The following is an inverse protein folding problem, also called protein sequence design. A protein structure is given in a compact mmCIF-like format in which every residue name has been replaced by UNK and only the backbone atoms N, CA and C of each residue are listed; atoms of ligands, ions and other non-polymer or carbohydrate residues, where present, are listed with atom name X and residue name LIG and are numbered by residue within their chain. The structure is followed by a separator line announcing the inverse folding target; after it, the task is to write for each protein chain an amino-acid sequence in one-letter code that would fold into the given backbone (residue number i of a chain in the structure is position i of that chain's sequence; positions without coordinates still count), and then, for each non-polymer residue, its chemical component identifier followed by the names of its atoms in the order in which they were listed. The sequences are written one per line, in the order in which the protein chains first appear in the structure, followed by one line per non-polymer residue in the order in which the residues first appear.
data_IF_240102355014
#
_entry.id   IF_240102355014
#
_cell.length_a   1.000
_cell.length_b   1.000
_cell.length_c   1.000
_cell.angle_alpha   90.00
_cell.angle_beta   90.00
_cell.angle_gamma   90.00
#
_symmetry.space_group_name_H-M   'P 1'
#
loop_
_entity.id
_entity.type
_entity.pdbx_description
1 polymer ?
#
# COMPACT_ATOMS: atom_id res chain seq x y z
N UNK A 1 -18.20 -23.67 10.10
CA UNK A 1 -17.44 -24.26 9.12
C UNK A 1 -16.10 -24.86 9.76
N UNK A 2 -15.46 -26.63 9.58
CA UNK A 2 -14.50 -27.33 9.90
C UNK A 2 -13.44 -26.19 9.75
N UNK A 3 -12.60 -26.01 10.68
CA UNK A 3 -11.67 -25.87 11.19
C UNK A 3 -10.42 -26.74 10.20
N UNK A 4 -10.31 -26.27 8.89
CA UNK A 4 -9.08 -27.25 8.64
C UNK A 4 -7.66 -26.76 8.81
N UNK A 5 -7.30 -27.88 10.26
CA UNK A 5 -5.89 -27.92 10.42
C UNK A 5 -4.83 -27.80 9.48
N UNK A 6 -3.88 -27.11 9.19
CA UNK A 6 -2.93 -27.18 8.33
C UNK A 6 -2.29 -28.41 8.62
N UNK A 7 -2.12 -29.06 7.12
CA UNK A 7 -1.37 -30.09 6.85
C UNK A 7 -0.11 -29.94 6.98
N UNK A 8 0.95 -31.63 7.57
CA UNK A 8 1.61 -31.38 8.06
C UNK A 8 2.84 -30.45 7.33
N UNK A 9 2.54 -30.62 6.03
CA UNK A 9 3.78 -30.36 4.54
C UNK A 9 3.60 -28.73 4.92
N UNK A 10 2.11 -27.99 4.90
CA UNK A 10 2.09 -26.84 5.28
C UNK A 10 3.30 -26.31 6.70
N UNK A 11 2.33 -27.13 7.65
CA UNK A 11 3.15 -26.83 9.09
C UNK A 11 4.72 -26.67 8.51
N UNK A 12 5.73 -27.69 7.82
CA UNK A 12 6.78 -27.38 7.52
C UNK A 12 7.30 -26.50 6.63
N UNK A 13 6.63 -26.06 5.43
CA UNK A 13 7.11 -24.85 5.00
C UNK A 13 6.95 -23.25 5.83
N UNK A 14 6.34 -23.61 6.29
CA UNK A 14 5.44 -22.30 6.69
C UNK A 14 5.90 -22.23 8.68
N UNK A 15 7.11 -22.98 8.82
CA UNK A 15 7.57 -22.96 10.27
C UNK A 15 7.86 -21.76 10.62
N UNK A 16 8.65 -21.30 9.87
CA UNK A 16 9.57 -19.86 10.26
C UNK A 16 8.68 -18.70 10.52
N UNK A 17 7.83 -18.74 9.61
CA UNK A 17 6.44 -17.82 9.58
C UNK A 17 5.67 -18.31 11.09
N UNK A 18 4.77 -19.23 11.28
CA UNK A 18 4.27 -19.84 12.37
C UNK A 18 5.12 -19.57 13.73
N UNK A 19 6.58 -19.62 13.50
CA UNK A 19 7.39 -19.17 15.02
C UNK A 19 7.04 -17.91 15.31
N UNK A 20 6.81 -16.69 14.06
CA UNK A 20 6.83 -15.57 13.67
C UNK A 20 5.45 -15.07 14.87
N UNK A 21 4.14 -15.30 14.20
CA UNK A 21 2.97 -14.70 14.19
C UNK A 21 2.07 -15.90 14.21
N UNK A 22 2.38 -16.98 15.05
CA UNK A 22 1.23 -17.87 15.60
C UNK A 22 0.98 -19.19 14.50
N UNK A 23 0.62 -20.48 15.06
CA UNK A 23 -0.07 -20.81 13.81
C UNK A 23 -2.01 -20.25 13.55
N UNK A 24 -2.77 -19.97 14.30
CA UNK A 24 -3.77 -19.20 14.00
C UNK A 24 -4.04 -17.95 12.92
N UNK A 25 -2.66 -17.00 12.97
CA UNK A 25 -1.90 -16.01 12.37
C UNK A 25 -1.78 -16.77 10.58
N UNK A 26 -1.51 -17.88 11.00
CA UNK A 26 -1.24 -18.75 9.69
C UNK A 26 -2.41 -18.88 9.23
N UNK A 27 -3.35 -19.69 9.73
CA UNK A 27 -4.68 -20.04 8.94
C UNK A 27 -5.36 -19.03 8.39
N UNK A 28 -5.38 -17.74 9.52
CA UNK A 28 -5.69 -17.02 8.43
C UNK A 28 -5.47 -16.01 7.27
N UNK A 29 -4.29 -16.64 7.06
CA UNK A 29 -3.51 -15.27 6.25
C UNK A 29 -4.09 -16.68 4.75
N UNK A 30 -4.01 -18.11 5.08
CA UNK A 30 -4.38 -18.69 4.10
C UNK A 30 -5.71 -18.88 4.00
N UNK A 31 -6.32 -18.42 4.78
CA UNK A 31 -8.19 -18.34 4.29
C UNK A 31 -7.95 -17.11 3.12
N UNK A 32 -7.28 -15.92 3.37
CA UNK A 32 -7.71 -14.81 3.10
C UNK A 32 -7.58 -14.57 1.26
N UNK A 33 -8.55 -14.03 0.53
CA UNK A 33 -8.22 -13.38 -0.80
C UNK A 33 -8.37 -11.86 -1.14
N UNK A 34 -7.19 -11.98 -1.71
CA UNK A 34 -7.05 -10.40 -1.88
C UNK A 34 -6.98 -9.87 -3.06
N UNK A 35 -7.21 -8.94 -3.72
CA UNK A 35 -7.17 -8.00 -4.98
C UNK A 35 -6.32 -7.33 -5.69
N UNK A 36 -4.86 -7.31 -5.92
CA UNK A 36 -4.25 -6.54 -6.69
C UNK A 36 -4.35 -5.82 -7.80
N UNK A 37 -4.88 -4.49 -7.87
CA UNK A 37 -5.52 -3.98 -9.26
C UNK A 37 -4.40 -3.07 -9.47
N UNK A 38 -3.98 -3.27 -10.87
CA UNK A 38 -3.07 -2.01 -11.69
C UNK A 38 -1.89 -3.01 -11.10
N UNK A 39 -1.36 -4.03 -12.22
CA UNK A 39 0.25 -4.51 -11.61
C UNK A 39 1.53 -3.86 -12.72
N UNK A 40 1.91 -3.08 -11.33
CA UNK A 40 2.97 -2.31 -11.62
C UNK A 40 4.23 -2.78 -11.04
N UNK A 41 5.76 -2.54 -11.23
CA UNK A 41 6.54 -2.98 -10.12
C UNK A 41 6.38 -2.95 -8.35
N UNK A 42 5.61 -2.01 -7.47
CA UNK A 42 5.42 -2.51 -6.52
C UNK A 42 4.44 -3.14 -6.53
N UNK A 43 3.90 -3.31 -7.03
CA UNK A 43 2.40 -4.83 -7.66
C UNK A 43 2.78 -5.99 -7.15
N UNK A 44 3.67 -5.93 -8.11
CA UNK A 44 4.74 -7.13 -8.71
C UNK A 44 5.60 -7.84 -7.36
N UNK A 45 5.90 -6.76 -6.19
CA UNK A 45 6.57 -6.99 -5.01
C UNK A 45 5.43 -7.18 -3.94
N UNK A 46 4.59 -6.75 -3.89
CA UNK A 46 3.84 -6.93 -2.94
C UNK A 46 3.06 -8.11 -3.31
N UNK A 47 2.78 -8.94 -4.16
CA UNK A 47 1.89 -10.31 -4.87
C UNK A 47 2.88 -11.43 -4.57
N UNK A 48 4.46 -10.99 -5.01
CA UNK A 48 5.57 -11.89 -4.71
C UNK A 48 5.14 -12.51 -3.18
N UNK A 49 5.33 -11.49 -2.29
CA UNK A 49 5.44 -11.20 -0.52
C UNK A 49 4.31 -11.68 -0.35
N UNK A 50 3.08 -11.78 -0.81
CA UNK A 50 1.68 -12.28 -0.92
C UNK A 50 1.33 -13.72 -0.98
N UNK A 51 2.37 -14.15 -1.77
CA UNK A 51 2.36 -15.41 -2.23
C UNK A 51 2.86 -16.40 -1.59
N UNK A 52 4.34 -15.61 -1.09
CA UNK A 52 5.26 -16.10 -0.39
C UNK A 52 4.63 -16.60 1.12
N UNK A 53 4.37 -15.83 1.41
CA UNK A 53 3.21 -15.92 2.83
C UNK A 53 2.35 -16.77 3.22
N UNK A 54 1.82 -17.45 2.15
CA UNK A 54 1.05 -18.20 1.70
C UNK A 54 -0.59 -17.55 1.83
N UNK A 55 -1.31 -16.48 1.21
CA UNK A 55 -2.80 -16.17 1.32
C UNK A 55 -2.96 -17.30 0.77
N UNK A 56 -4.61 -17.51 0.93
CA UNK A 56 -5.11 -18.35 0.26
C UNK A 56 -5.97 -18.20 -1.07
N UNK A 57 -6.13 -17.11 -1.48
CA UNK A 57 -6.19 -16.65 -3.38
C UNK A 57 -5.67 -14.94 -3.15
N UNK A 58 -5.11 -14.93 -4.42
CA UNK A 58 -4.97 -13.61 -5.13
C UNK A 58 -5.79 -13.44 -6.48
N UNK A 59 -6.03 -12.38 -6.59
CA UNK A 59 -6.67 -11.63 -7.69
C UNK A 59 -5.58 -10.54 -7.95
N UNK A 60 -5.11 -10.66 -9.69
CA UNK A 60 -4.46 -9.67 -10.38
C UNK A 60 -5.47 -9.47 -11.35
N UNK A 61 -5.75 -7.90 -11.33
CA UNK A 61 -6.17 -7.17 -12.24
C UNK A 61 -5.74 -6.32 -13.11
N UNK A 62 -5.59 -6.59 -13.98
CA UNK A 62 -4.89 -5.59 -15.30
C UNK A 62 -5.14 -5.38 -16.37
N UNK A 63 -5.64 -4.98 -17.10
CA UNK A 63 -6.24 -4.60 -18.22
C UNK A 63 -4.90 -4.15 -19.51
N UNK A 64 -4.10 -3.83 -19.52
CA UNK A 64 -3.10 -3.45 -20.05
C UNK A 64 -2.21 -4.79 -20.40
N UNK A 65 -1.33 -3.92 -21.58
CA UNK A 65 -0.39 -5.06 -22.14
C UNK A 65 1.25 -5.04 -21.31
N UNK A 66 1.73 -6.03 -21.88
CA UNK A 66 3.26 -5.58 -21.17
C UNK A 66 3.88 -5.02 -22.54
N UNK A 67 4.78 -4.03 -21.87
CA UNK A 67 5.15 -2.76 -22.70
C UNK A 67 7.28 -3.02 -21.90
N UNK A 68 7.70 -2.91 -23.08
CA UNK A 68 9.03 -2.74 -23.22
C UNK A 68 10.02 -2.42 -21.70
N UNK A 69 9.32 -1.13 -21.36
CA UNK A 69 9.24 -0.57 -19.83
C UNK A 69 9.05 -1.14 -18.85
N UNK A 70 7.89 -1.95 -19.17
CA UNK A 70 7.52 -2.52 -18.09
C UNK A 70 8.12 -4.40 -17.54
N UNK A 71 9.11 -4.57 -18.66
CA UNK A 71 10.05 -5.34 -18.61
C UNK A 71 11.14 -5.05 -17.52
N UNK A 72 11.39 -3.58 -18.43
CA UNK A 72 12.97 -3.27 -17.73
C UNK A 72 12.81 -3.02 -15.73
N UNK A 73 11.43 -2.92 -15.58
CA UNK A 73 11.06 -2.57 -14.20
C UNK A 73 10.27 -3.84 -13.05
N UNK A 74 9.77 -4.70 -13.96
CA UNK A 74 9.13 -6.02 -13.19
C UNK A 74 9.72 -7.64 -13.21
N UNK A 75 10.23 -7.58 -12.28
CA UNK A 75 10.99 -9.30 -12.32
C UNK A 75 10.28 -10.51 -12.92
N UNK A 76 9.02 -10.49 -13.21
CA UNK A 76 8.38 -11.39 -13.95
C UNK A 76 8.10 -11.33 -14.94
N UNK A 77 8.20 -10.45 -16.02
CA UNK A 77 8.25 -10.16 -17.30
C UNK A 77 10.07 -10.28 -18.03
N UNK A 78 9.57 -10.52 -19.17
CA UNK A 78 10.47 -11.19 -20.10
C UNK A 78 10.43 -10.38 -21.58
N UNK A 79 11.33 -10.07 -22.39
CA UNK A 79 10.86 -10.14 -23.90
C UNK A 79 10.17 -11.22 -24.44
N UNK A 80 9.49 -12.04 -24.09
CA UNK A 80 8.83 -12.52 -24.47
C UNK A 80 7.39 -12.50 -24.27
N UNK A 81 7.30 -11.53 -23.19
CA UNK A 81 5.48 -11.45 -23.20
C UNK A 81 5.30 -10.09 -23.41
N UNK A 82 6.28 -9.42 -23.99
CA UNK A 82 5.53 -8.02 -24.56
C UNK A 82 4.41 -8.34 -25.73
N UNK A 83 3.39 -7.68 -25.26
CA UNK A 83 2.10 -7.41 -25.78
C UNK A 83 1.21 -8.24 -25.57
N UNK A 84 1.83 -9.21 -24.29
CA UNK A 84 0.73 -10.59 -23.51
C UNK A 84 -0.10 -9.25 -22.52
N UNK A 85 -0.75 -9.60 -22.04
CA UNK A 85 -1.68 -8.81 -21.39
C UNK A 85 -1.26 -9.56 -19.67
N UNK A 86 -0.71 -8.44 -19.20
CA UNK A 86 0.17 -8.29 -17.91
C UNK A 86 -0.47 -9.32 -16.99
N UNK A 87 -1.77 -9.28 -16.82
CA UNK A 87 -2.05 -10.47 -15.45
C UNK A 87 -2.12 -11.65 -16.34
N UNK A 88 -2.03 -11.74 -17.23
CA UNK A 88 -1.88 -13.55 -17.80
C UNK A 88 -0.19 -13.36 -17.97
N UNK A 89 0.75 -12.72 -18.19
CA UNK A 89 2.22 -13.04 -18.05
C UNK A 89 2.55 -13.31 -16.80
N UNK A 90 2.36 -12.79 -15.70
CA UNK A 90 2.39 -12.85 -14.47
C UNK A 90 2.08 -14.14 -13.70
N UNK A 91 0.97 -14.26 -14.26
CA UNK A 91 0.27 -15.48 -13.20
C UNK A 91 1.03 -17.07 -13.18
N UNK A 92 1.18 -17.59 -14.13
CA UNK A 92 2.47 -18.57 -14.19
C UNK A 92 3.76 -18.42 -13.04
N UNK A 93 4.31 -17.45 -13.10
CA UNK A 93 5.63 -17.06 -12.18
C UNK A 93 5.38 -16.82 -10.56
N UNK A 94 4.01 -16.36 -10.87
CA UNK A 94 3.14 -16.16 -9.08
C UNK A 94 3.02 -17.63 -8.62
N UNK A 95 2.39 -18.74 -9.43
CA UNK A 95 1.67 -19.55 -9.28
C UNK A 95 3.04 -20.83 -9.30
N UNK A 96 4.19 -20.29 -9.33
CA UNK A 96 5.48 -20.87 -9.34
C UNK A 96 5.95 -21.08 -8.20
N UNK A 97 5.88 -19.70 -7.05
CA UNK A 97 6.30 -19.20 -5.93
C UNK A 97 5.30 -19.88 -5.12
N UNK A 98 4.29 -20.37 -5.22
CA UNK A 98 4.06 -21.16 -3.88
C UNK A 98 2.57 -21.52 -4.62
N UNK A 99 2.82 -22.71 -5.23
CA UNK A 99 1.62 -24.44 -5.78
C UNK A 99 0.20 -23.82 -4.61
N UNK A 100 0.43 -23.50 -3.39
CA UNK A 100 -1.12 -23.44 -2.76
C UNK A 100 -1.64 -22.38 -2.87
N UNK A 101 -1.25 -21.28 -3.33
CA UNK A 101 -2.20 -20.09 -3.34
C UNK A 101 -2.76 -20.09 -4.54
N UNK A 102 -4.00 -19.67 -4.56
CA UNK A 102 -5.10 -19.90 -6.03
C UNK A 102 -4.83 -18.81 -6.66
N UNK A 103 -3.86 -18.90 -7.69
CA UNK A 103 -3.40 -17.26 -8.49
C UNK A 103 -4.61 -17.17 -9.59
N UNK A 104 -5.51 -15.65 -9.09
CA UNK A 104 -6.78 -15.89 -10.67
C UNK A 104 -6.18 -14.28 -11.13
N UNK A 105 -6.63 -14.22 -12.35
CA UNK A 105 -6.76 -13.07 -13.01
C UNK A 105 -8.09 -12.81 -13.89
N UNK A 106 -8.17 -11.36 -13.80
CA UNK A 106 -9.13 -10.43 -14.41
C UNK A 106 -8.36 -9.24 -15.08
N UNK A 107 -8.72 -9.71 -16.31
CA UNK A 107 -8.27 -8.71 -17.77
C UNK A 107 -8.99 -7.40 -18.07
N UNK A 108 -10.45 -6.84 -17.41
CA UNK A 108 -11.23 -6.15 -17.79
C UNK A 108 -10.34 -4.51 -17.08
N UNK A 109 -10.76 -3.38 -17.29
CA UNK A 109 -10.47 -2.41 -16.81
C UNK A 109 -10.96 -2.16 -15.75
N UNK A 110 -10.08 -1.93 -14.76
CA UNK A 110 -10.89 -1.84 -13.06
C UNK A 110 -12.06 -0.51 -13.18
N UNK A 111 -12.00 0.31 -13.85
CA UNK A 111 -12.56 1.67 -14.22
C UNK A 111 -14.34 1.25 -14.20
N UNK A 112 -14.54 0.06 -15.14
CA UNK A 112 -15.81 -0.39 -15.75
C UNK A 112 -16.14 -1.61 -14.90
N UNK A 113 -15.59 -1.73 -13.95
CA UNK A 113 -15.97 -2.72 -12.95
C UNK A 113 -17.12 -2.27 -12.00
N UNK A 114 -18.03 -2.94 -11.70
CA UNK A 114 -19.53 -2.59 -10.84
C UNK A 114 -19.11 -2.84 -9.18
N UNK A 115 -19.53 -1.70 -8.43
CA UNK A 115 -19.22 -1.81 -6.90
C UNK A 115 -18.95 -3.08 -6.53
N UNK A 116 -19.88 -3.69 -6.76
CA UNK A 116 -20.04 -4.69 -6.06
C UNK A 116 -18.86 -5.93 -6.30
N UNK A 117 -18.48 -6.01 -7.26
CA UNK A 117 -17.24 -6.46 -7.45
C UNK A 117 -16.36 -6.55 -6.43
N UNK A 118 -15.77 -5.76 -5.99
CA UNK A 118 -15.09 -5.02 -4.81
C UNK A 118 -15.47 -6.23 -3.50
N UNK A 119 -16.13 -6.01 -3.52
CA UNK A 119 -17.05 -6.72 -1.99
C UNK A 119 -16.81 -8.45 -1.79
N UNK A 120 -16.10 -9.18 -2.00
CA UNK A 120 -15.99 -10.54 -1.84
C UNK A 120 -14.85 -10.50 -1.18
N UNK A 121 -13.61 -9.44 -1.67
CA UNK A 121 -12.18 -10.00 -1.19
C UNK A 121 -12.22 -9.56 0.22
N UNK A 122 -11.07 -9.86 0.95
CA UNK A 122 -10.78 -9.67 2.04
C UNK A 122 -10.02 -8.44 2.51
N UNK A 123 -9.00 -7.95 0.99
CA UNK A 123 -8.29 -7.09 1.41
C UNK A 123 -8.34 -6.69 -0.32
N UNK A 124 -8.48 -5.55 -0.66
CA UNK A 124 -8.37 -4.54 -1.65
C UNK A 124 -7.15 -3.82 -1.82
N UNK A 125 -6.20 -3.94 -3.05
CA UNK A 125 -5.33 -3.14 -2.77
C UNK A 125 -5.33 -2.51 -4.61
N UNK A 126 -4.77 -1.36 -4.68
CA UNK A 126 -4.99 -0.39 -5.60
C UNK A 126 -3.74 0.45 -6.24
N UNK A 127 -3.19 0.21 -7.18
CA UNK A 127 -1.79 0.96 -7.81
C UNK A 127 -2.06 1.60 -9.08
N UNK A 128 -1.30 2.90 -8.84
CA UNK A 128 -0.81 3.28 -10.02
C UNK A 128 -2.45 3.76 -10.99
N UNK A 129 -3.38 4.26 -10.10
CA UNK A 129 -4.47 4.82 -11.15
C UNK A 129 -5.21 6.18 -10.69
N UNK A 130 -5.70 7.18 -11.17
CA UNK A 130 -6.34 8.53 -10.64
C UNK A 130 -7.40 8.74 -9.64
N UNK A 131 -7.14 9.55 -8.76
CA UNK A 131 -7.82 9.56 -7.10
C UNK A 131 -9.09 9.42 -7.44
N UNK A 132 -10.00 9.68 -8.18
CA UNK A 132 -11.22 9.67 -8.16
C UNK A 132 -11.57 7.84 -8.26
N UNK A 133 -10.82 7.28 -9.14
CA UNK A 133 -10.72 6.06 -8.79
C UNK A 133 -10.56 5.10 -7.34
N UNK A 134 -9.33 5.56 -6.80
CA UNK A 134 -9.00 5.30 -5.36
C UNK A 134 -9.98 6.13 -4.38
N UNK A 135 -10.63 6.98 -4.75
CA UNK A 135 -11.89 6.82 -3.91
C UNK A 135 -12.75 6.40 -4.09
N UNK A 136 -13.59 6.08 -5.43
CA UNK A 136 -14.73 5.49 -5.46
C UNK A 136 -14.50 3.71 -4.57
N UNK A 137 -13.19 3.41 -4.63
CA UNK A 137 -12.99 1.66 -4.68
C UNK A 137 -12.87 1.83 -3.21
N UNK A 138 -12.06 3.19 -2.40
CA UNK A 138 -11.83 3.31 -1.34
C UNK A 138 -13.78 3.25 -0.33
N UNK A 139 -14.30 4.30 -0.90
CA UNK A 139 -15.30 4.13 -0.58
C UNK A 139 -16.64 3.37 -0.71
N UNK A 140 -16.53 2.19 -1.70
CA UNK A 140 -16.97 1.53 -1.37
C UNK A 140 -16.54 0.16 -0.12
N UNK A 141 -15.37 -0.48 -0.16
CA UNK A 141 -14.58 -0.82 0.98
C UNK A 141 -15.23 -0.08 2.55
N UNK A 142 -14.73 0.88 2.37
CA UNK A 142 -15.29 1.61 3.44
C UNK A 142 -16.89 1.28 4.36
N UNK A 143 -17.48 1.23 3.29
CA UNK A 143 -19.32 1.11 3.79
C UNK A 143 -19.33 -0.54 3.60
N UNK A 144 -18.61 -1.64 3.07
CA UNK A 144 -18.56 -2.62 3.64
C UNK A 144 -18.02 -3.21 4.52
N UNK A 145 -17.45 -2.09 5.44
CA UNK A 145 -16.76 -2.45 6.59
C UNK A 145 -15.34 -3.58 6.37
N UNK A 146 -14.46 -2.93 5.17
CA UNK A 146 -13.40 -4.10 4.71
C UNK A 146 -11.99 -3.34 4.52
N UNK A 147 -11.17 -3.97 4.37
CA UNK A 147 -9.94 -3.36 4.24
C UNK A 147 -9.62 -2.80 2.78
N UNK A 148 -9.00 -1.65 2.94
CA UNK A 148 -8.45 -1.00 1.70
C UNK A 148 -6.86 -0.43 1.31
N UNK A 149 -6.01 -0.51 0.47
CA UNK A 149 -5.15 -0.20 0.43
C UNK A 149 -4.91 0.94 -0.90
N UNK A 150 -3.94 1.72 -0.82
CA UNK A 150 -3.65 2.44 -2.12
C UNK A 150 -2.04 2.70 -2.17
N UNK A 151 -1.22 1.94 -3.36
CA UNK A 151 0.09 2.43 -3.29
C UNK A 151 0.97 2.58 -4.50
N UNK A 152 1.88 3.79 -4.51
CA UNK A 152 2.82 3.55 -5.59
C UNK A 152 3.55 4.66 -5.61
N UNK A 153 5.03 3.68 -6.51
CA UNK A 153 6.10 4.29 -6.36
C UNK A 153 6.74 4.90 -8.06
N UNK A 154 7.23 6.10 -7.55
CA UNK A 154 7.86 6.84 -8.99
C UNK A 154 9.35 7.34 -8.51
N UNK A 155 9.83 7.60 -9.65
CA UNK A 155 10.97 7.94 -9.43
C UNK A 155 12.05 7.61 -7.81
N UNK A 156 12.34 8.12 -6.92
CA UNK A 156 13.12 8.26 -5.97
C UNK A 156 12.05 7.68 -4.49
N UNK A 157 10.47 8.55 -5.36
CA UNK A 157 9.30 8.33 -3.63
C UNK A 157 8.35 7.29 -3.88
N UNK A 158 7.85 7.10 -2.48
CA UNK A 158 6.68 6.48 -2.71
C UNK A 158 5.49 6.30 -1.85
N UNK A 159 4.50 5.84 -1.41
CA UNK A 159 3.51 5.91 -0.40
C UNK A 159 2.61 4.59 -0.70
N UNK A 160 1.93 4.80 0.52
CA UNK A 160 0.84 3.71 1.04
C UNK A 160 -0.18 4.25 1.58
N UNK A 161 -1.48 4.41 1.41
CA UNK A 161 -2.48 4.75 1.94
C UNK A 161 -3.60 3.60 2.57
N UNK A 162 -4.00 3.61 3.36
CA UNK A 162 -4.46 2.14 4.62
C UNK A 162 -6.01 3.54 4.60
N UNK A 163 -7.34 2.40 4.77
CA UNK A 163 -8.04 2.22 5.53
C UNK A 163 -8.45 1.26 5.62
N UNK A 164 -8.42 0.43 7.37
CA UNK A 164 -9.07 -0.67 7.61
C UNK A 164 -10.44 -0.33 7.96
N UNK A 165 -11.50 0.86 8.02
CA UNK A 165 -12.54 1.19 8.71
C UNK A 165 -12.01 1.51 10.24
N UNK A 166 -12.50 0.07 10.90
CA UNK A 166 -12.17 -0.13 12.18
C UNK A 166 -11.13 -1.48 12.27
N UNK A 167 -9.97 -1.48 12.83
CA UNK A 167 -9.33 -2.30 13.38
C UNK A 167 -8.91 -2.71 14.54
N UNK A 168 -8.85 -4.34 15.01
CA UNK A 168 -9.03 -4.40 16.31
C UNK A 168 -7.30 -5.24 16.12
N UNK A 169 -6.80 -5.46 17.12
CA UNK A 169 -5.06 -6.25 16.73
C UNK A 169 -4.66 -6.27 17.94
N UNK A 170 -3.75 -7.34 18.26
CA UNK A 170 -3.26 -7.37 19.69
C UNK A 170 -1.71 -7.28 19.68
N UNK A 171 -1.15 -6.28 20.58
CA UNK A 171 -0.17 -6.21 20.89
C UNK A 171 0.64 -7.20 22.34
N UNK A 172 1.60 -7.83 22.03
CA UNK A 172 2.40 -8.75 22.74
C UNK A 172 3.88 -8.09 23.20
N UNK A 173 3.56 -7.89 24.54
CA UNK A 173 5.15 -7.38 25.26
C UNK A 173 5.44 -8.53 25.92
N UNK A 174 7.04 -8.49 25.74
CA UNK A 174 7.78 -9.64 25.92
C UNK A 174 8.85 -8.68 27.28
N UNK A 175 8.80 -8.89 28.42
CA UNK A 175 8.95 -8.67 29.38
C UNK A 175 10.37 -9.22 29.84
N UNK A 176 11.19 -9.24 29.85
CA UNK A 176 12.24 -10.24 30.00
C UNK A 176 12.34 -10.31 32.12
N UNK A 177 12.73 -11.33 32.54
CA UNK A 177 12.07 -11.59 34.09
C UNK A 177 13.56 -10.66 34.72
N UNK A 178 13.23 -10.15 35.81
CA UNK A 178 14.56 -9.78 36.68
C UNK A 178 15.46 -11.14 37.02
N UNK A 179 15.07 -12.16 37.13
CA UNK A 179 16.01 -13.20 37.05
C UNK A 179 16.08 -14.21 36.01
N UNK A 180 17.40 -14.40 35.01
CA UNK A 180 17.47 -15.72 34.12
C UNK A 180 17.03 -16.94 34.31
N UNK A 181 15.76 -17.19 35.39
CA UNK A 181 15.37 -18.53 35.94
C UNK A 181 14.22 -18.30 35.45
N UNK A 182 13.63 -17.19 35.58
CA UNK A 182 11.91 -17.33 35.37
C UNK A 182 11.88 -17.36 33.26
N UNK A 183 10.34 -17.95 34.03
CA UNK A 183 9.64 -17.77 32.38
C UNK A 183 9.57 -16.20 31.81
N UNK A 184 9.40 -15.92 30.58
CA UNK A 184 9.39 -14.70 29.69
C UNK A 184 7.68 -14.21 30.31
N UNK A 185 7.50 -13.33 30.75
CA UNK A 185 6.21 -12.44 30.96
C UNK A 185 5.58 -12.18 29.61
N UNK A 186 4.54 -12.72 29.03
CA UNK A 186 4.04 -11.92 27.98
C UNK A 186 2.46 -11.42 28.35
N UNK A 187 2.44 -9.75 28.31
CA UNK A 187 1.37 -9.14 28.00
C UNK A 187 0.65 -9.03 26.88
N UNK A 188 -0.56 -9.21 26.84
CA UNK A 188 -1.19 -9.12 25.64
C UNK A 188 -2.30 -8.12 25.83
N UNK A 189 -2.62 -6.74 25.14
CA UNK A 189 -3.55 -6.25 24.86
C UNK A 189 -4.01 -5.81 23.54
N UNK A 190 -5.49 -5.63 23.66
CA UNK A 190 -6.01 -5.78 22.48
C UNK A 190 -6.46 -3.91 22.39
N UNK A 191 -6.34 -3.52 21.08
CA UNK A 191 -6.33 -2.60 20.77
C UNK A 191 -7.21 -2.28 19.76
N UNK A 192 -8.11 -1.05 19.95
CA UNK A 192 -8.97 -0.85 18.38
C UNK A 192 -8.41 0.52 18.18
N UNK A 193 -8.72 -0.01 16.58
CA UNK A 193 -7.52 1.54 15.97
C UNK A 193 -9.15 2.09 14.78
N UNK A 194 -9.28 3.26 14.84
CA UNK A 194 -10.02 3.57 13.25
C UNK A 194 -9.25 4.77 12.36
N UNK A 195 -9.86 4.06 11.10
CA UNK A 195 -9.43 4.92 9.49
C UNK A 195 -10.01 5.56 9.43
N UNK A 196 -9.47 6.61 8.65
CA UNK A 196 -10.55 7.86 8.10
C UNK A 196 -10.47 7.30 6.04
N UNK A 197 -11.40 7.04 5.63
CA UNK A 197 -11.35 7.42 4.59
C UNK A 197 -10.55 8.44 3.81
N UNK A 198 -9.79 8.06 2.24
CA UNK A 198 -9.08 8.52 1.75
C UNK A 198 -9.50 10.42 1.28
N UNK A 199 -10.71 10.10 1.13
CA UNK A 199 -11.52 11.91 0.80
C UNK A 199 -11.41 12.66 2.31
N UNK A 200 -11.72 12.34 3.37
CA UNK A 200 -11.29 13.00 4.43
C UNK A 200 -9.23 13.04 4.89
N UNK A 201 -8.77 12.22 4.67
CA UNK A 201 -7.33 12.79 5.10
C UNK A 201 -6.95 13.44 3.77
N UNK A 202 -7.48 13.43 2.07
CA UNK A 202 -7.05 14.60 1.34
C UNK A 202 -8.02 16.07 2.20
N UNK A 203 -8.77 16.44 2.37
CA UNK A 203 -9.35 17.52 3.53
C UNK A 203 -8.27 18.30 4.12
N UNK A 204 -7.05 17.51 4.49
CA UNK A 204 -6.07 17.78 5.71
C UNK A 204 -5.96 19.20 6.03
N UNK A 205 -5.99 20.35 6.75
CA UNK A 205 -5.09 21.63 6.77
C UNK A 205 -4.21 20.96 8.10
N UNK A 206 -2.97 22.22 7.84
CA UNK A 206 -1.57 22.21 8.43
C UNK A 206 -1.39 23.69 9.21
N UNK A 207 -2.75 24.60 9.44
CA UNK A 207 -2.99 25.67 10.26
C UNK A 207 -2.85 25.85 11.19
N UNK A 208 -3.29 24.61 12.18
CA UNK A 208 -2.79 24.06 13.33
C UNK A 208 -1.36 23.82 14.55
N UNK A 209 -0.58 23.27 12.59
CA UNK A 209 0.66 23.27 13.41
C UNK A 209 1.56 24.44 13.09
N UNK A 210 2.67 25.07 13.59
CA UNK A 210 3.70 25.58 13.46
C UNK A 210 4.58 25.29 12.04
N UNK A 211 5.26 26.05 11.32
CA UNK A 211 6.16 25.73 10.40
C UNK A 211 7.29 24.99 10.99
N UNK A 212 7.51 24.90 12.01
CA UNK A 212 8.94 24.50 12.51
C UNK A 212 8.80 22.84 12.92
N UNK A 213 7.62 22.57 13.50
CA UNK A 213 7.03 21.63 13.55
C UNK A 213 6.80 20.84 12.70
N UNK A 214 5.89 21.30 11.76
CA UNK A 214 5.96 20.89 9.94
C UNK A 214 7.41 20.43 9.17
N UNK A 215 8.47 21.23 9.67
CA UNK A 215 9.51 20.96 8.87
C UNK A 215 10.11 19.62 9.82
N UNK A 216 10.05 19.77 11.19
CA UNK A 216 10.53 18.53 11.86
C UNK A 216 9.98 17.08 11.75
N UNK A 217 8.62 17.07 11.70
CA UNK A 217 7.59 16.04 11.70
C UNK A 217 6.84 15.47 10.49
N UNK A 218 6.97 16.22 9.35
CA UNK A 218 6.06 15.82 8.02
C UNK A 218 7.16 15.98 7.09
N UNK A 219 7.14 14.42 6.58
CA UNK A 219 7.47 14.45 5.21
C UNK A 219 7.26 15.38 4.18
N UNK A 220 8.14 16.10 3.58
CA UNK A 220 7.97 16.43 1.83
C UNK A 220 7.36 15.99 1.03
N UNK A 221 6.77 14.68 0.97
CA UNK A 221 6.19 13.87 0.03
C UNK A 221 5.48 13.81 0.23
N UNK A 222 4.64 14.02 1.65
CA UNK A 222 3.32 14.16 2.07
C UNK A 222 2.35 15.14 1.24
N UNK A 223 3.25 16.43 1.32
CA UNK A 223 2.77 17.27 0.33
C UNK A 223 2.87 17.35 -0.63
N UNK A 224 3.74 16.54 -1.15
CA UNK A 224 3.66 16.25 -3.18
C UNK A 224 2.95 15.75 -3.36
N UNK A 225 2.69 14.04 -2.65
CA UNK A 225 1.25 13.25 -2.91
C UNK A 225 0.01 14.57 -2.56
N UNK A 226 -0.19 14.91 -1.90
CA UNK A 226 -1.06 16.06 -1.92
C UNK A 226 -1.61 16.79 -2.79
N UNK A 227 -0.57 17.49 -3.02
CA UNK A 227 -0.40 18.08 -4.81
C UNK A 227 -0.88 17.67 -5.87
N UNK A 228 -0.03 16.57 -5.84
CA UNK A 228 -0.53 15.29 -6.97
C UNK A 228 -1.86 15.12 -7.09
N UNK A 229 -2.83 14.72 -5.87
CA UNK A 229 -3.79 13.74 -5.57
C UNK A 229 -4.82 15.06 -5.52
N UNK A 230 -4.83 15.98 -5.35
CA UNK A 230 -5.90 17.10 -5.53
C UNK A 230 -5.36 18.06 -7.05
N UNK A 231 -4.33 17.98 -7.57
CA UNK A 231 -4.36 18.05 -8.95
C UNK A 231 -4.83 17.05 -10.05
N UNK A 232 -5.23 15.69 -9.38
CA UNK A 232 -5.95 14.81 -10.24
C UNK A 232 -7.26 15.14 -9.85
N UNK A 233 -8.14 15.54 -8.91
CA UNK A 233 -9.63 15.87 -8.70
C UNK A 233 -10.10 16.61 -9.88
N UNK A 234 -8.70 18.23 -10.52
CA UNK A 234 -8.85 18.55 -11.20
C UNK A 234 -8.80 18.19 -12.70
N UNK A 235 -7.95 17.52 -12.88
CA UNK A 235 -7.51 16.61 -14.41
C UNK A 235 -7.32 15.52 -14.39
N UNK A 236 -8.06 14.17 -14.48
CA UNK A 236 -7.99 12.84 -14.47
C UNK A 236 -6.16 12.77 -14.57
N UNK A 237 -5.75 13.04 -15.89
CA UNK A 237 -4.15 12.80 -16.22
C UNK A 237 -3.11 13.06 -15.17
N UNK A 238 -1.86 12.61 -15.54
CA UNK A 238 -0.55 12.96 -15.07
C UNK A 238 -0.36 14.42 -15.83
N UNK A 239 0.14 15.21 -14.61
CA UNK A 239 0.68 16.52 -14.86
C UNK A 239 1.82 16.33 -15.72
N UNK A 240 1.62 16.43 -17.06
CA UNK A 240 2.86 16.93 -18.10
C UNK A 240 4.30 17.70 -17.65
N UNK A 241 5.37 17.91 -18.25
CA UNK A 241 6.43 18.28 -17.83
C UNK A 241 6.36 20.16 -17.60
N UNK A 242 5.90 20.30 -18.51
CA UNK A 242 4.76 21.95 -18.77
C UNK A 242 4.38 22.20 -17.53
N UNK A 243 3.22 21.05 -17.35
CA UNK A 243 2.46 21.26 -16.14
C UNK A 243 3.16 21.01 -14.44
N UNK A 244 3.88 19.91 -14.45
CA UNK A 244 4.78 20.08 -13.60
C UNK A 244 5.88 21.48 -13.46
N UNK A 245 5.65 22.37 -14.51
CA UNK A 245 6.63 23.55 -13.95
C UNK A 245 5.94 24.62 -14.00
N UNK A 246 4.56 24.43 -13.87
CA UNK A 246 2.99 25.35 -13.85
C UNK A 246 2.98 25.40 -12.24
N UNK A 247 3.00 23.78 -11.95
CA UNK A 247 2.65 23.29 -10.20
C UNK A 247 3.74 23.77 -9.36
N UNK A 248 4.83 24.06 -9.91
CA UNK A 248 6.46 24.80 -9.21
C UNK A 248 5.72 26.43 -8.86
N UNK A 249 5.77 26.68 -10.17
CA UNK A 249 5.09 28.12 -10.03
C UNK A 249 4.29 28.38 -9.23
N UNK A 250 3.47 27.75 -8.99
CA UNK A 250 2.58 27.82 -8.13
C UNK A 250 2.35 26.84 -6.49
N UNK A 251 3.33 25.93 -6.40
CA UNK A 251 3.97 25.56 -5.64
C UNK A 251 3.26 26.51 -4.18
N UNK A 252 3.28 27.42 -3.94
CA UNK A 252 2.85 28.31 -2.63
C UNK A 252 1.68 28.33 -2.49
N UNK A 253 0.68 28.45 -3.99
CA UNK A 253 -0.33 28.54 -3.55
C UNK A 253 -1.12 27.31 -3.31
N UNK A 254 -0.42 26.20 -3.86
CA UNK A 254 -0.93 24.97 -3.31
C UNK A 254 -0.84 24.56 -2.01
N UNK A 255 0.12 24.72 -1.38
CA UNK A 255 0.63 24.95 0.16
C UNK A 255 -0.20 25.71 1.16
N UNK A 256 -0.51 27.02 0.32
CA UNK A 256 -1.30 27.92 1.64
C UNK A 256 -2.62 27.05 1.44
N UNK A 257 -3.63 26.73 0.50
CA UNK A 257 -4.45 26.68 0.38
C UNK A 257 -4.96 25.23 1.17
N UNK A 258 -3.68 24.59 2.18
CA UNK A 258 -4.00 23.41 2.83
C UNK A 258 -3.11 24.47 4.31
N UNK A 259 -3.34 25.28 4.65
CA UNK A 259 -2.83 25.92 5.72
C UNK A 259 -1.26 26.16 5.91
N UNK A 260 -0.63 25.83 5.22
CA UNK A 260 0.99 26.06 4.98
C UNK A 260 1.45 27.32 4.64
N UNK A 261 2.09 27.79 5.54
CA UNK A 261 2.14 29.00 5.38
C UNK A 261 3.98 29.47 5.29
N UNK A 262 5.12 28.29 5.58
CA UNK A 262 6.45 28.34 5.15
C UNK A 262 6.25 27.69 4.12
N UNK A 263 6.57 27.81 2.72
CA UNK A 263 6.12 26.99 1.59
C UNK A 263 7.42 26.10 1.32
N UNK A 264 8.25 26.81 1.94
CA UNK A 264 10.07 25.75 2.18
C UNK A 264 9.77 24.48 2.78
N UNK A 265 8.67 24.28 2.82
CA UNK A 265 8.70 22.34 3.78
C UNK A 265 9.05 21.36 2.59
N UNK A 266 8.51 21.83 1.27
CA UNK A 266 8.87 21.32 -0.13
C UNK A 266 9.63 22.20 -0.94
N UNK A 267 10.40 21.15 -1.45
CA UNK A 267 11.46 21.89 -1.95
C UNK A 267 11.08 21.71 -3.51
N UNK A 268 11.63 22.68 -4.78
CA UNK A 268 11.14 22.73 -5.73
C UNK A 268 11.56 21.33 -6.66
N UNK A 269 12.56 21.10 -6.03
CA UNK A 269 13.40 19.57 -7.02
C UNK A 269 12.53 18.52 -6.56
N UNK A 270 12.05 18.63 -5.13
CA UNK A 270 11.12 16.85 -5.20
C UNK A 270 9.54 17.10 -5.59
N UNK A 271 8.87 18.53 -6.05
CA UNK A 271 8.21 18.60 -6.30
C UNK A 271 8.33 18.25 -8.61
N UNK A 272 9.68 18.63 -8.72
CA UNK A 272 9.87 18.17 -10.05
C UNK A 272 10.23 17.04 -10.35
N UNK A 273 10.35 16.60 -8.98
CA UNK A 273 10.28 14.89 -8.96
C UNK A 273 8.98 14.58 -9.73
N UNK A 274 8.12 14.60 -9.74
CA UNK A 274 7.08 13.96 -10.69
C UNK A 274 6.96 13.84 -11.91
N UNK A 275 8.21 14.31 -12.73
CA UNK A 275 8.37 14.49 -14.09
C UNK A 275 8.65 12.75 -14.14
N UNK A 276 9.02 12.10 -13.07
CA UNK A 276 9.36 10.70 -12.87
C UNK A 276 7.92 9.45 -12.26
N UNK A 277 7.14 10.80 -12.76
CA UNK A 277 5.68 9.96 -12.25
C UNK A 277 5.15 8.33 -13.14
N UNK A 278 5.94 8.12 -14.04
CA UNK A 278 5.66 7.25 -14.71
C UNK A 278 6.57 6.24 -14.86
N UNK A 279 8.03 6.24 -14.07
CA UNK A 279 9.13 5.56 -14.08
C UNK A 279 9.70 4.68 -12.54
N UNK A 280 9.22 3.67 -12.50
CA UNK A 280 9.01 2.79 -11.53
C UNK A 280 10.61 2.09 -11.34
N UNK A 281 11.50 2.59 -10.17
CA UNK A 281 12.69 2.05 -9.79
C UNK A 281 12.62 0.70 -9.01
N UNK A 282 12.92 0.19 -9.35
CA UNK A 282 12.81 -1.60 -8.27
C UNK A 282 13.32 -1.74 -7.53
N UNK A 283 14.47 -0.61 -6.40
CA UNK A 283 14.75 -0.72 -5.49
C UNK A 283 13.81 -0.33 -4.63
N UNK A 284 12.94 0.94 -5.09
CA UNK A 284 11.74 1.74 -4.49
C UNK A 284 10.29 1.01 -4.24
N UNK A 285 9.97 0.53 -5.50
CA UNK A 285 9.41 -0.97 -5.55
C UNK A 285 9.49 -2.14 -4.69
N UNK A 286 10.61 -2.80 -4.65
CA UNK A 286 10.78 -3.34 -3.10
C UNK A 286 10.86 -2.98 -1.39
N UNK A 287 10.79 -1.76 -1.41
CA UNK A 287 10.35 -1.07 -0.60
C UNK A 287 9.10 -0.97 -0.01
N UNK A 288 8.45 -0.23 -1.28
CA UNK A 288 6.60 0.00 -1.11
C UNK A 288 6.25 -1.58 -0.86
N UNK A 289 6.60 -2.14 -2.00
CA UNK A 289 5.80 -3.42 -1.73
C UNK A 289 5.96 -4.40 -0.54
N UNK A 290 6.99 -4.44 -0.22
CA UNK A 290 7.66 -5.14 1.06
C UNK A 290 6.77 -4.55 2.45
N UNK A 291 6.93 -3.65 2.63
CA UNK A 291 6.75 -2.78 3.60
C UNK A 291 4.84 -2.99 3.63
N UNK A 292 3.90 -2.46 2.34
CA UNK A 292 3.08 -2.72 2.35
C UNK A 292 2.06 -4.45 2.51
N UNK A 293 2.85 -5.62 1.77
CA UNK A 293 2.80 -6.88 2.22
C UNK A 293 2.81 -7.35 3.61
N UNK A 294 3.77 -6.43 4.26
CA UNK A 294 3.59 -6.61 5.65
C UNK A 294 2.61 -6.09 6.57
N UNK A 295 2.27 -4.77 6.08
CA UNK A 295 0.76 -4.50 6.64
C UNK A 295 -0.52 -5.28 6.32
N UNK A 296 -0.45 -5.70 5.03
CA UNK A 296 -1.58 -6.59 4.72
C UNK A 296 -1.62 -8.25 5.78
N UNK A 297 -0.09 -8.28 6.05
CA UNK A 297 0.13 -9.92 7.25
C UNK A 297 -0.41 -9.31 8.39
N UNK A 298 -0.43 -8.14 8.84
CA UNK A 298 -0.40 -7.88 10.23
C UNK A 298 -2.20 -7.32 10.27
N UNK A 299 -2.67 -7.06 8.89
CA UNK A 299 -3.87 -6.85 9.45
C UNK A 299 -5.04 -8.29 9.27
N UNK A 300 -4.21 -9.45 8.37
CA UNK A 300 -4.79 -10.49 8.62
C UNK A 300 -4.27 -11.79 9.62
N UNK A 301 -3.50 -11.27 10.30
CA UNK A 301 -2.98 -12.17 11.74
C UNK A 301 -3.31 -10.98 12.74
N UNK A 302 -4.47 -10.36 12.35
CA UNK A 302 -4.32 -9.55 14.16
C UNK A 302 -3.40 -9.00 14.77
N UNK A 303 -2.22 -8.83 14.39
CA UNK A 303 -1.02 -8.18 15.16
C UNK A 303 -0.34 -7.71 14.89
N UNK A 304 -0.13 -6.45 15.59
CA UNK A 304 0.59 -5.81 15.55
C UNK A 304 0.01 -4.00 15.11
N UNK A 305 0.29 -2.85 15.09
CA UNK A 305 -0.62 -2.20 14.69
C UNK A 305 -0.10 -1.51 13.58
N UNK A 306 -1.03 -1.44 12.06
CA UNK A 306 -0.65 -1.70 10.76
C UNK A 306 -0.47 0.14 10.82
N UNK A 307 0.09 0.63 9.82
CA UNK A 307 0.25 1.44 8.88
C UNK A 307 -0.89 2.75 9.44
N UNK A 308 -0.85 4.05 10.13
CA UNK A 308 -2.06 4.72 10.34
C UNK A 308 -1.98 6.22 10.14
N UNK A 309 -2.43 6.50 8.90
CA UNK A 309 -3.06 6.03 7.28
C UNK A 309 -2.12 6.32 6.77
N UNK A 310 -1.03 6.96 6.45
CA UNK A 310 0.10 7.02 5.54
C UNK A 310 1.45 6.73 5.76
N UNK A 311 1.97 6.09 5.06
CA UNK A 311 3.61 5.69 4.87
C UNK A 311 4.03 6.53 3.69
N UNK A 312 4.93 7.68 3.58
CA UNK A 312 6.00 7.97 2.83
C UNK A 312 7.13 7.73 2.74
N UNK A 313 7.67 7.31 1.91
CA UNK A 313 9.26 6.56 1.30
C UNK A 313 9.89 8.24 1.32
N UNK A 314 10.86 8.85 1.18
CA UNK A 314 11.88 9.08 0.77
C UNK A 314 13.07 8.71 0.27
N UNK A 315 13.62 8.56 -1.11
CA UNK A 315 14.65 7.92 -1.84
C UNK A 315 16.21 8.82 -1.36
N UNK A 316 15.50 10.49 -1.05
CA UNK A 316 16.72 11.13 -1.40
C UNK A 316 17.35 10.89 -0.03
N UNK A 317 16.94 10.88 1.13
CA UNK A 317 17.57 10.72 2.67
C UNK A 317 17.36 9.06 3.14
N UNK A 318 16.47 8.31 2.38
CA UNK A 318 15.97 7.25 2.42
C UNK A 318 15.40 7.02 3.92
N UNK A 319 14.46 8.44 4.41
CA UNK A 319 13.35 7.82 5.44
C UNK A 319 12.09 7.48 4.94
N UNK A 320 11.37 6.39 6.05
CA UNK A 320 9.93 6.45 5.39
C UNK A 320 9.11 6.67 6.79
N UNK A 321 8.63 7.34 6.69
CA UNK A 321 7.60 8.29 7.60
C UNK A 321 6.07 7.75 7.75
N UNK A 322 5.93 7.53 8.86
CA UNK A 322 3.79 7.34 8.91
C UNK A 322 3.55 8.63 9.81
N UNK A 323 2.37 8.97 8.81
CA UNK A 323 1.62 10.31 9.07
C UNK A 323 0.14 9.87 9.05
N UNK A 324 -0.68 10.07 10.16
CA UNK A 324 -1.93 9.85 10.62
C UNK A 324 -2.51 11.27 9.97
N UNK A 325 -3.17 11.28 8.71
CA UNK A 325 -3.84 12.78 8.16
C UNK A 325 -5.59 12.76 8.40
N UNK A 326 -5.84 13.40 10.03
CA UNK A 326 -7.00 13.39 9.63
C UNK A 326 -7.23 14.82 9.90
N UNK A 327 -8.41 14.75 8.87
CA UNK A 327 -9.38 16.35 8.76
C UNK A 327 -9.44 16.81 10.34
N UNK A 328 -8.94 18.15 10.13
CA UNK A 328 -9.52 19.21 11.33
C UNK A 328 -11.12 19.32 11.74
N UNK A 329 -11.73 19.01 12.29
CA UNK A 329 -13.35 19.20 12.36
C UNK A 329 -13.52 20.60 12.80
#
# INVERSE_FOLDING_TARGET
MANKDLSQDEAAIYDRQIRLWGIEAQQSIGRAHILIAGLRAVASEVAKNLVLAGVGSITILDHTDVTKQAVDSQFFLSDEHVGQNKAEAVAPALQALNPRVNVLIDKEDIHKKADEFFEPFDIVCVFHTDVNLLTRVNDIRHNVSKPFYAADAFGWVGYIFCDLVKHTYIEEKHQTPANKSDEPIVTRTTHVETYQPLCKSLEKNWSTMSAKAIKKRISPIAFLIQILLKYQLKSPQFPSDTEIDELVKDKDIWLQAVGVNDTSVLDDEILKGLSLYQTELPPIAAIIGGVLAQEVIKVLSAKELPVQNWFYYNGYDGSGLIHQLESTE
#
